data_IF_641014106687
#
_entry.id   IF_641014106687
#
_cell.length_a   1.000
_cell.length_b   1.000
_cell.length_c   1.000
_cell.angle_alpha   90.00
_cell.angle_beta   90.00
_cell.angle_gamma   90.00
#
_symmetry.space_group_name_H-M   'P 1'
#
loop_
_entity.id
_entity.type
_entity.pdbx_description
1 polymer ?
#
# COMPACT_ATOMS: atom_id res chain seq x y z
N UNK A 1 15.32 8.75 -10.03
CA UNK A 1 13.91 9.13 -10.55
C UNK A 1 13.39 8.11 -11.22
N UNK A 2 12.37 6.88 -10.47
CA UNK A 2 11.46 5.93 -11.07
C UNK A 2 10.50 6.92 -11.57
N UNK A 3 10.59 6.38 -13.18
CA UNK A 3 9.39 7.01 -13.59
C UNK A 3 8.46 5.86 -13.64
N UNK A 4 7.32 6.58 -13.56
CA UNK A 4 6.34 5.54 -13.24
C UNK A 4 5.77 4.89 -11.95
N UNK A 5 6.03 5.35 -11.19
CA UNK A 5 5.75 4.64 -9.80
C UNK A 5 4.18 5.91 -9.29
N UNK A 6 3.67 4.80 -8.83
CA UNK A 6 1.93 5.55 -8.40
C UNK A 6 2.22 5.83 -6.79
N UNK A 7 1.45 6.59 -6.57
CA UNK A 7 0.73 6.04 -4.80
C UNK A 7 -0.09 5.43 -4.71
N UNK A 8 0.11 4.24 -4.10
CA UNK A 8 -1.27 3.82 -3.03
C UNK A 8 -1.07 3.50 -1.63
N UNK A 9 -2.46 3.57 -1.14
CA UNK A 9 -2.90 3.55 0.00
C UNK A 9 -3.21 2.29 0.18
N UNK A 10 -2.22 1.26 1.21
CA UNK A 10 -2.55 0.28 1.83
C UNK A 10 -3.04 0.29 3.00
N UNK A 11 -4.56 0.11 3.07
CA UNK A 11 -5.21 -0.17 4.79
C UNK A 11 -4.93 -1.52 4.97
N UNK A 12 -3.60 -1.99 6.40
CA UNK A 12 -3.76 -2.87 6.64
C UNK A 12 -3.91 -3.65 8.64
N UNK A 13 -3.99 -4.68 8.82
CA UNK A 13 -4.09 -4.64 10.34
C UNK A 13 -2.90 -5.67 11.03
N UNK A 14 -2.47 -4.95 11.74
CA UNK A 14 -1.86 -5.52 12.68
C UNK A 14 -1.90 -5.00 14.36
N UNK A 15 -1.59 -6.62 14.97
CA UNK A 15 -2.19 -6.59 16.15
C UNK A 15 -3.83 -6.51 16.50
N UNK A 16 -4.58 -6.43 15.93
CA UNK A 16 -5.98 -5.81 16.15
C UNK A 16 -6.15 -4.11 16.36
N UNK A 17 -5.02 -3.93 14.96
CA UNK A 17 -5.02 -1.85 14.69
C UNK A 17 -5.21 -1.83 13.16
N UNK A 18 -5.91 -1.19 12.68
CA UNK A 18 -6.07 -0.94 11.63
C UNK A 18 -5.07 0.23 11.60
N UNK A 19 -4.09 0.01 10.58
CA UNK A 19 -3.43 1.36 9.90
C UNK A 19 -3.52 1.84 8.44
N UNK A 20 -3.00 2.88 7.95
CA UNK A 20 -3.14 2.71 6.64
C UNK A 20 -1.57 3.38 6.38
N UNK A 21 -1.24 3.18 5.26
CA UNK A 21 -0.04 3.07 4.76
C UNK A 21 0.20 3.78 3.50
N UNK A 22 0.91 4.93 2.70
CA UNK A 22 0.87 5.21 1.75
C UNK A 22 2.17 4.46 1.18
N UNK A 23 2.48 4.01 -0.18
CA UNK A 23 2.82 2.74 -0.58
C UNK A 23 3.36 3.79 -1.95
N UNK A 24 4.25 3.95 -2.68
CA UNK A 24 4.84 4.44 -3.72
C UNK A 24 5.26 2.93 -4.66
N UNK A 25 4.62 2.45 -5.64
CA UNK A 25 4.33 0.75 -6.63
C UNK A 25 4.09 1.83 -7.84
N UNK A 26 4.41 0.43 -9.24
CA UNK A 26 3.92 1.25 -10.51
C UNK A 26 2.64 0.30 -10.61
N UNK A 27 2.45 -1.16 -9.39
CA UNK A 27 1.12 -1.66 -9.31
C UNK A 27 0.72 -1.60 -7.98
N UNK A 28 -0.53 -2.77 -7.98
CA UNK A 28 -0.97 -2.62 -6.38
C UNK A 28 -0.41 -3.62 -5.94
N UNK A 29 -0.04 -4.70 -6.82
CA UNK A 29 0.80 -6.28 -6.46
C UNK A 29 2.02 -5.56 -5.95
N UNK A 30 2.52 -4.79 -6.63
CA UNK A 30 3.96 -4.24 -6.37
C UNK A 30 3.67 -3.80 -5.20
N UNK A 31 2.82 -2.73 -4.63
CA UNK A 31 2.45 -2.35 -3.03
C UNK A 31 2.57 -3.07 -2.10
N UNK A 32 1.70 -4.30 -2.02
CA UNK A 32 1.26 -5.47 -1.15
C UNK A 32 2.86 -6.29 -1.23
N UNK A 33 3.89 -6.38 -2.00
CA UNK A 33 5.32 -6.80 -2.11
C UNK A 33 6.23 -5.82 -0.61
N UNK A 34 6.00 -4.47 -1.07
CA UNK A 34 6.33 -3.26 -0.22
C UNK A 34 5.92 -3.83 1.13
N UNK A 35 4.64 -3.84 0.98
CA UNK A 35 4.46 -3.87 2.80
C UNK A 35 4.51 -5.11 3.45
N UNK A 36 4.48 -6.46 2.45
CA UNK A 36 5.14 -7.68 2.71
C UNK A 36 6.85 -7.48 3.33
N UNK A 37 7.31 -6.55 2.50
CA UNK A 37 8.95 -6.32 3.04
C UNK A 37 9.17 -5.98 4.26
N UNK A 38 8.18 -4.81 4.55
CA UNK A 38 8.71 -4.24 5.25
C UNK A 38 8.09 -4.45 6.87
N UNK A 39 6.43 -4.97 6.99
CA UNK A 39 5.75 -5.66 7.98
C UNK A 39 5.98 -6.69 7.97
N UNK A 40 6.53 -7.60 7.25
CA UNK A 40 6.46 -9.52 7.23
C UNK A 40 5.41 -10.10 6.92
N UNK A 41 5.21 -10.96 6.85
CA UNK A 41 3.88 -12.36 6.55
C UNK A 41 3.09 -11.64 7.91
N UNK A 42 2.89 -11.32 8.53
CA UNK A 42 1.86 -11.46 9.85
C UNK A 42 1.15 -10.41 9.63
N UNK A 43 1.57 -9.83 9.03
CA UNK A 43 0.20 -8.52 8.46
C UNK A 43 -0.29 -8.28 7.69
N UNK A 44 -1.88 -8.76 7.97
CA UNK A 44 -3.44 -8.65 6.98
C UNK A 44 -3.54 -7.29 6.39
N UNK A 45 -3.30 -7.39 5.28
CA UNK A 45 -3.29 -6.19 4.26
C UNK A 45 -5.09 -6.35 3.54
N UNK A 46 -5.71 -5.65 4.35
CA UNK A 46 -7.26 -5.54 3.85
C UNK A 46 -7.44 -5.08 2.71
N UNK A 47 -7.15 -4.10 2.41
CA UNK A 47 -7.35 -2.97 0.96
C UNK A 47 -5.90 -2.70 0.34
N UNK A 48 -5.86 -2.64 -0.81
CA UNK A 48 -5.09 -1.75 -1.49
C UNK A 48 -5.57 -0.75 -2.77
N UNK A 49 -5.78 -0.01 -2.75
CA UNK A 49 -6.17 1.59 -3.84
C UNK A 49 -5.10 2.07 -4.01
N UNK A 50 -5.38 3.06 -5.46
CA UNK A 50 -4.55 3.57 -5.95
C UNK A 50 -4.81 5.06 -5.60
N UNK A 51 -4.18 5.95 -4.90
CA UNK A 51 -4.43 7.24 -4.52
C UNK A 51 -4.98 8.00 -6.02
N UNK A 52 -6.00 7.96 -6.71
CA UNK A 52 -6.53 8.77 -7.24
C UNK A 52 -6.60 10.02 -6.93
N UNK A 53 -5.85 11.05 -7.58
CA UNK A 53 -5.75 12.48 -6.91
C UNK A 53 -6.96 13.05 -7.99
N UNK A 54 -8.54 12.73 -7.54
CA UNK A 54 -9.54 13.23 -8.20
C UNK A 54 -9.67 14.43 -7.18
N UNK A 55 -9.30 15.75 -8.64
CA UNK A 55 -10.01 16.82 -8.29
C UNK A 55 -10.82 17.04 -8.99
N UNK A 56 -12.06 17.07 -7.85
CA UNK A 56 -13.48 17.84 -9.07
C UNK A 56 -13.73 18.90 -8.17
#
# INVERSE_FOLDING_TARGET
MMCGSKCFIVTMEQNGTKEIKQVNARTPIGARKVIRGEYGAKVEILSVKEKKWNQK
#
